data_IF_475591761013
#
_entry.id   IF_475591761013
#
_cell.length_a   1.000
_cell.length_b   1.000
_cell.length_c   1.000
_cell.angle_alpha   90.00
_cell.angle_beta   90.00
_cell.angle_gamma   90.00
#
_symmetry.space_group_name_H-M   'P 1'
#
loop_
_entity.id
_entity.type
_entity.pdbx_description
1 polymer ?
#
# COMPACT_ATOMS: atom_id res chain seq x y z
N UNK A 1 -6.46 2.78 -10.31
CA UNK A 1 -6.16 1.95 -10.16
C UNK A 1 -7.62 0.48 -10.03
N UNK A 2 -7.65 -0.42 -10.51
CA UNK A 2 -8.82 -1.29 -10.27
C UNK A 2 -8.55 -3.37 -10.22
N UNK A 3 -8.60 -3.65 -9.75
CA UNK A 3 -8.72 -5.13 -9.15
C UNK A 3 -9.85 -6.17 -9.27
N UNK A 4 -10.35 -7.17 -10.03
CA UNK A 4 -11.15 -8.18 -10.29
C UNK A 4 -10.49 -9.04 -9.36
N UNK A 5 -11.73 -9.42 -8.49
CA UNK A 5 -11.75 -10.99 -8.07
C UNK A 5 -12.28 -11.87 -8.64
N UNK A 6 -11.80 -13.18 -8.57
CA UNK A 6 -12.58 -14.51 -8.87
C UNK A 6 -13.90 -14.71 -8.62
N UNK A 7 -14.53 -14.23 -7.85
CA UNK A 7 -15.69 -14.39 -7.00
C UNK A 7 -16.51 -13.08 -7.53
N UNK A 8 -16.07 -12.67 -8.54
CA UNK A 8 -16.72 -11.31 -8.89
C UNK A 8 -16.96 -9.68 -8.49
N UNK A 9 -16.54 -9.99 -6.68
CA UNK A 9 -16.04 -8.64 -6.49
C UNK A 9 -14.71 -7.40 -7.28
N UNK A 10 -15.04 -6.20 -6.91
CA UNK A 10 -13.70 -5.64 -7.71
C UNK A 10 -13.40 -4.38 -6.56
N UNK A 11 -12.27 -3.87 -6.90
CA UNK A 11 -11.52 -2.96 -5.75
C UNK A 11 -11.18 -1.82 -6.75
N UNK A 12 -11.50 -0.64 -6.74
CA UNK A 12 -11.05 0.54 -7.34
C UNK A 12 -10.48 1.58 -6.29
N UNK A 13 -9.23 1.75 -6.68
CA UNK A 13 -8.64 2.90 -6.05
C UNK A 13 -8.38 4.10 -6.94
N UNK A 14 -9.26 5.07 -6.30
CA UNK A 14 -9.44 6.53 -6.73
C UNK A 14 -8.58 7.95 -5.98
N UNK A 15 -7.72 8.28 -6.62
CA UNK A 15 -6.73 9.26 -6.31
C UNK A 15 -7.70 10.71 -6.25
N UNK A 16 -7.33 11.52 -5.01
CA UNK A 16 -8.44 12.29 -4.55
C UNK A 16 -7.58 13.51 -5.44
N UNK A 17 -7.62 14.40 -6.16
CA UNK A 17 -6.57 15.68 -6.87
C UNK A 17 -7.18 16.24 -6.03
N UNK A 18 -6.36 16.78 -5.26
CA UNK A 18 -6.20 18.21 -4.77
C UNK A 18 -4.91 19.36 -5.88
N UNK A 19 -5.60 19.86 -6.53
CA UNK A 19 -4.53 21.09 -7.25
C UNK A 19 -3.87 21.88 -6.11
N UNK A 20 -2.59 21.52 -5.52
CA UNK A 20 -1.79 22.62 -5.17
C UNK A 20 -0.53 21.99 -4.21
N UNK A 21 0.03 21.86 -5.01
CA UNK A 21 1.36 21.28 -4.79
C UNK A 21 1.74 19.86 -3.60
N UNK A 22 2.16 19.27 -4.56
CA UNK A 22 3.19 18.44 -3.61
C UNK A 22 3.24 17.79 -2.22
N UNK A 23 3.07 16.43 -2.21
CA UNK A 23 3.08 15.56 -0.79
C UNK A 23 1.38 15.51 0.00
N UNK A 24 0.50 15.17 -0.46
CA UNK A 24 -0.48 15.22 0.35
C UNK A 24 -1.34 13.97 -0.10
N UNK A 25 -0.93 12.96 -0.93
CA UNK A 25 -1.86 12.19 -1.86
C UNK A 25 -2.48 11.05 -1.53
N UNK A 26 -4.10 11.12 -1.49
CA UNK A 26 -4.87 10.48 -0.41
C UNK A 26 -5.67 9.57 -1.69
N UNK A 27 -5.63 8.37 -1.83
CA UNK A 27 -6.70 7.60 -2.92
C UNK A 27 -7.71 7.09 -1.62
N UNK A 28 -8.60 6.89 -2.58
CA UNK A 28 -10.02 6.46 -1.79
C UNK A 28 -10.11 5.28 -2.24
N UNK A 29 -10.60 3.87 -1.39
CA UNK A 29 -10.93 2.69 -1.91
C UNK A 29 -12.13 2.22 -1.74
N UNK A 30 -12.85 1.68 -3.00
CA UNK A 30 -14.26 1.24 -2.98
C UNK A 30 -14.11 -0.45 -3.28
N UNK A 31 -15.19 -0.88 -2.74
CA UNK A 31 -15.42 -2.05 -2.97
C UNK A 31 -16.81 -2.26 -3.55
N UNK A 32 -17.13 -2.59 -4.70
CA UNK A 32 -18.13 -2.92 -5.29
C UNK A 32 -19.11 -1.04 -5.52
N UNK A 33 -18.19 -0.34 -5.25
CA UNK A 33 -18.97 1.09 -5.31
C UNK A 33 -19.10 1.56 -3.99
N UNK A 34 -19.13 1.00 -2.82
CA UNK A 34 -18.87 1.31 -1.96
C UNK A 34 -17.58 1.64 -1.23
N UNK A 35 -17.22 2.75 -0.67
CA UNK A 35 -16.14 3.57 0.15
C UNK A 35 -15.44 2.52 1.42
N UNK A 36 -14.68 1.51 1.10
CA UNK A 36 -14.40 0.64 2.42
C UNK A 36 -13.07 1.64 3.07
N UNK A 37 -12.35 2.56 2.60
CA UNK A 37 -11.11 3.02 3.33
C UNK A 37 -10.53 4.17 2.24
N UNK A 38 -9.26 3.99 2.67
CA UNK A 38 -8.46 4.56 2.17
C UNK A 38 -6.97 4.95 2.27
N UNK A 39 -5.76 5.19 1.29
CA UNK A 39 -4.69 4.82 1.47
C UNK A 39 -4.61 6.54 1.77
N UNK A 40 -3.25 6.51 2.69
CA UNK A 40 -2.74 8.26 2.79
C UNK A 40 -1.07 8.25 2.96
N UNK A 41 -0.41 8.73 2.03
CA UNK A 41 1.09 9.18 2.43
C UNK A 41 1.25 9.68 3.71
N UNK A 42 2.60 9.14 4.15
CA UNK A 42 3.45 9.63 5.26
C UNK A 42 4.33 10.56 5.27
N UNK A 43 3.79 12.18 5.30
CA UNK A 43 5.14 12.95 4.87
C UNK A 43 5.39 13.71 6.52
N UNK A 44 5.81 12.91 7.42
CA UNK A 44 6.73 13.45 8.25
C UNK A 44 7.53 14.33 8.47
N UNK A 45 7.07 15.81 8.11
CA UNK A 45 8.75 16.49 7.97
C UNK A 45 10.35 16.42 8.77
N UNK A 46 9.93 15.47 9.84
CA UNK A 46 11.10 14.87 10.87
C UNK A 46 12.27 13.88 10.42
N UNK A 47 11.68 13.32 8.97
CA UNK A 47 12.05 12.41 7.99
C UNK A 47 13.20 12.67 7.01
N UNK A 48 13.07 14.00 6.73
CA UNK A 48 13.64 14.93 5.71
C UNK A 48 14.94 14.35 5.31
N UNK A 49 15.58 13.70 5.98
CA UNK A 49 17.02 13.44 5.43
C UNK A 49 17.20 12.01 5.67
N UNK A 50 15.94 11.18 5.28
CA UNK A 50 16.40 9.67 5.49
C UNK A 50 14.66 9.46 4.39
N UNK A 51 14.20 9.29 3.35
CA UNK A 51 13.52 9.14 2.67
C UNK A 51 12.44 7.86 2.99
N UNK A 52 11.81 7.99 3.76
CA UNK A 52 11.00 6.66 4.34
C UNK A 52 9.80 7.25 3.97
N UNK A 53 9.48 7.50 2.78
CA UNK A 53 8.36 7.98 2.27
C UNK A 53 7.16 6.61 2.95
N UNK A 54 6.10 6.30 3.90
CA UNK A 54 5.22 5.84 4.71
C UNK A 54 4.26 5.70 3.89
N UNK A 55 3.32 4.63 4.12
CA UNK A 55 1.82 4.85 3.40
C UNK A 55 0.79 3.94 4.63
N UNK A 56 0.09 4.42 4.85
CA UNK A 56 -0.94 4.29 5.57
C UNK A 56 -2.64 3.62 5.12
N UNK A 57 -2.90 2.85 5.29
CA UNK A 57 -4.34 2.23 4.85
C UNK A 57 -4.93 1.75 6.13
N UNK A 58 -6.14 2.76 5.82
CA UNK A 58 -7.08 2.78 6.87
C UNK A 58 -8.16 1.90 6.07
N UNK A 59 -8.32 0.72 6.81
CA UNK A 59 -9.68 0.28 6.30
C UNK A 59 -10.75 -0.41 7.74
N UNK A 60 -12.31 0.26 7.64
CA UNK A 60 -12.84 0.40 8.62
C UNK A 60 -12.22 0.83 10.41
N UNK A 61 -11.91 -0.01 11.19
CA UNK A 61 -11.24 0.11 12.41
C UNK A 61 -9.72 0.14 12.14
N UNK A 62 -9.03 -0.70 11.27
CA UNK A 62 -7.31 -0.94 11.15
C UNK A 62 -7.22 0.36 10.45
N UNK A 63 -5.94 0.63 10.74
CA UNK A 63 -4.70 1.15 10.20
C UNK A 63 -3.53 0.32 9.99
N UNK A 64 -2.96 0.00 8.76
CA UNK A 64 -2.28 -0.39 8.65
C UNK A 64 -0.79 0.27 7.60
N UNK A 65 0.13 -0.03 8.13
CA UNK A 65 1.30 0.72 8.23
C UNK A 65 2.33 0.15 7.03
N UNK A 66 2.60 1.12 6.12
CA UNK A 66 3.48 0.44 5.09
C UNK A 66 5.11 0.84 5.26
N UNK A 67 5.92 0.34 5.32
CA UNK A 67 7.53 1.07 5.42
C UNK A 67 8.39 -0.01 3.97
N UNK A 68 9.21 0.46 4.14
CA UNK A 68 10.67 0.28 3.35
C UNK A 68 11.23 -0.40 4.53
N UNK A 69 11.67 -1.86 4.43
CA UNK A 69 13.07 -1.89 5.57
C UNK A 69 14.50 -1.60 5.06
N UNK A 70 15.37 -1.03 5.90
CA UNK A 70 16.59 -0.50 6.09
C UNK A 70 17.25 -1.27 5.06
N UNK A 71 17.37 -2.79 5.58
CA UNK A 71 18.16 -3.62 5.13
C UNK A 71 18.08 -4.17 3.65
N UNK A 72 19.57 -4.44 3.03
CA UNK A 72 20.03 -4.59 2.07
C UNK A 72 18.63 -5.78 1.03
N UNK A 73 17.59 -5.62 1.11
CA UNK A 73 17.20 -6.34 0.52
C UNK A 73 15.81 -6.09 -0.03
N UNK A 74 15.23 -5.24 -0.26
CA UNK A 74 14.55 -3.63 -0.35
C UNK A 74 12.95 -4.58 -0.18
N UNK A 75 13.03 -4.57 1.26
CA UNK A 75 11.37 -5.31 1.48
C UNK A 75 10.21 -4.22 2.21
N UNK A 76 9.45 -4.61 1.69
CA UNK A 76 8.20 -3.56 2.07
C UNK A 76 7.64 -4.56 3.13
N UNK A 77 7.67 -4.01 4.49
CA UNK A 77 6.60 -4.91 5.70
C UNK A 77 5.56 -4.05 5.82
N UNK A 78 4.40 -5.05 6.18
CA UNK A 78 3.22 -4.16 6.40
C UNK A 78 2.76 -4.39 8.00
N UNK A 79 2.57 -3.37 8.87
CA UNK A 79 2.40 -3.37 10.12
C UNK A 79 1.02 -3.10 10.70
N UNK A 80 0.48 -3.46 11.65
CA UNK A 80 -0.68 -3.18 12.29
C UNK A 80 -0.16 -3.31 13.82
N UNK A 81 -0.16 -2.19 14.73
CA UNK A 81 -0.06 -2.13 15.88
C UNK A 81 1.38 -2.54 16.72
N UNK A 82 2.45 -2.15 15.47
CA UNK A 82 3.98 -2.34 15.35
C UNK A 82 4.10 -3.96 15.07
N UNK A 83 3.34 -4.64 14.86
CA UNK A 83 3.58 -6.20 14.16
C UNK A 83 3.24 -6.58 12.85
N UNK A 84 4.33 -6.92 12.39
CA UNK A 84 4.86 -6.91 10.95
C UNK A 84 3.29 -8.54 10.65
N UNK A 85 2.31 -8.17 9.82
CA UNK A 85 1.54 -8.89 9.52
C UNK A 85 1.70 -9.59 7.47
N UNK A 86 2.56 -8.58 6.71
CA UNK A 86 2.67 -9.07 5.54
C UNK A 86 4.25 -8.38 5.05
N UNK A 87 4.69 -9.32 3.96
CA UNK A 87 5.67 -8.54 3.76
C UNK A 87 6.04 -9.01 2.42
N UNK A 88 6.57 -7.69 1.62
CA UNK A 88 6.60 -7.53 0.27
C UNK A 88 7.98 -7.42 -0.77
N UNK A 89 8.07 -7.98 -1.63
CA UNK A 89 9.50 -7.68 -2.57
C UNK A 89 9.36 -7.95 -3.67
N UNK A 90 9.99 -6.70 -4.41
CA UNK A 90 10.29 -7.12 -5.91
C UNK A 90 11.19 -8.23 -6.07
N UNK A 91 11.43 -8.68 -7.42
CA UNK A 91 12.16 -9.94 -7.84
C UNK A 91 13.57 -9.09 -8.10
N UNK A 92 14.47 -9.53 -8.19
CA UNK A 92 15.89 -9.11 -8.30
C UNK A 92 16.01 -9.57 -9.70
N UNK A 93 15.64 -10.59 -9.98
CA UNK A 93 16.15 -11.32 -11.21
C UNK A 93 15.36 -10.68 -12.20
N UNK A 94 13.94 -10.91 -11.63
CA UNK A 94 12.76 -10.65 -12.66
C UNK A 94 11.98 -9.47 -12.09
N UNK A 95 12.35 -8.14 -12.41
CA UNK A 95 12.19 -7.06 -11.98
C UNK A 95 10.48 -6.63 -12.37
N UNK A 96 9.59 -7.40 -12.97
CA UNK A 96 8.78 -7.25 -13.73
C UNK A 96 7.54 -8.15 -12.46
N UNK A 97 8.44 -9.53 -11.28
CA UNK A 97 7.68 -9.81 -10.71
C UNK A 97 7.91 -9.55 -9.28
N UNK A 98 6.20 -8.98 -8.63
CA UNK A 98 5.77 -9.02 -7.15
C UNK A 98 5.86 -10.02 -6.57
N UNK A 99 6.50 -10.50 -5.10
CA UNK A 99 5.77 -11.74 -4.36
C UNK A 99 5.79 -10.84 -3.24
N UNK A 100 4.41 -10.80 -2.40
CA UNK A 100 3.76 -10.33 -1.45
C UNK A 100 3.21 -11.68 -0.81
N UNK A 101 3.18 -11.79 0.55
CA UNK A 101 2.73 -12.70 1.47
C UNK A 101 2.03 -11.75 2.56
N UNK A 102 0.85 -12.51 3.06
CA UNK A 102 0.49 -12.14 4.30
C UNK A 102 0.25 -13.20 5.29
N UNK A 103 0.82 -12.91 6.70
CA UNK A 103 0.30 -14.10 7.60
C UNK A 103 -1.40 -14.60 7.66
N UNK A 104 -1.30 -15.67 7.90
CA UNK A 104 -2.65 -16.54 7.51
C UNK A 104 -3.83 -15.70 8.07
N UNK A 105 -3.65 -14.98 9.35
CA UNK A 105 -4.94 -14.71 9.84
C UNK A 105 -5.39 -13.58 8.72
N UNK A 106 -4.92 -12.62 7.92
CA UNK A 106 -5.07 -11.62 6.79
C UNK A 106 -5.33 -12.17 5.91
N UNK A 107 -4.88 -13.14 5.46
CA UNK A 107 -5.66 -13.91 3.86
C UNK A 107 -6.59 -13.48 3.62
N UNK A 108 -7.52 -12.94 3.81
CA UNK A 108 -8.92 -12.49 3.56
C UNK A 108 -8.42 -11.08 2.97
N UNK A 109 -7.87 -10.51 3.96
CA UNK A 109 -7.45 -9.19 2.93
C UNK A 109 -6.14 -9.08 2.10
N UNK A 110 -5.39 -10.14 1.86
CA UNK A 110 -4.31 -9.86 1.32
C UNK A 110 -4.46 -9.39 -0.04
N UNK A 111 -5.52 -9.40 -0.84
CA UNK A 111 -5.61 -8.45 -2.17
C UNK A 111 -5.48 -7.16 -1.72
N UNK A 112 -6.16 -6.48 -1.19
CA UNK A 112 -6.15 -5.35 -0.58
C UNK A 112 -4.52 -4.92 -0.08
N UNK A 113 -4.31 -5.89 0.27
CA UNK A 113 -3.25 -5.45 1.22
C UNK A 113 -1.58 -5.31 -0.10
N UNK A 114 -2.03 -6.01 -0.85
CA UNK A 114 -1.02 -6.29 -1.86
C UNK A 114 -0.91 -5.35 -3.13
N UNK A 115 -2.43 -4.81 -3.43
CA UNK A 115 -2.10 -3.77 -4.32
C UNK A 115 -1.94 -2.29 -3.77
N UNK A 116 -2.51 -2.20 -2.04
CA UNK A 116 -1.77 -1.07 -1.92
C UNK A 116 -0.21 -1.10 -1.79
N UNK A 117 0.61 -1.64 -1.80
CA UNK A 117 2.12 -2.17 -1.91
C UNK A 117 2.47 -2.43 -3.37
N UNK A 118 1.70 -2.66 -4.00
CA UNK A 118 1.80 -1.72 -5.74
C UNK A 118 1.79 -0.40 -5.20
N UNK A 119 0.78 0.02 -5.47
CA UNK A 119 0.85 1.38 -4.82
C UNK A 119 1.49 2.45 -4.73
N UNK A 120 2.29 1.57 -3.29
CA UNK A 120 3.99 2.16 -2.48
C UNK A 120 5.20 2.28 -3.31
N UNK A 121 4.81 0.75 -4.51
CA UNK A 121 6.33 0.72 -4.72
C UNK A 121 6.39 1.36 -6.54
N UNK A 122 4.78 1.83 -6.91
CA UNK A 122 4.91 2.58 -8.08
C UNK A 122 5.20 3.96 -8.38
N UNK A 123 6.72 3.84 -8.80
CA UNK A 123 7.34 5.11 -9.42
C UNK A 123 6.43 5.33 -11.03
N UNK A 124 5.85 6.20 -11.29
CA UNK A 124 5.24 7.11 -12.85
C UNK A 124 6.59 8.09 -13.01
N UNK A 125 7.54 7.76 -13.91
CA UNK A 125 8.14 8.36 -14.59
C UNK A 125 7.40 9.12 -15.24
N UNK A 126 7.56 10.57 -15.48
CA UNK A 126 6.51 10.89 -16.61
C UNK A 126 7.71 11.67 -17.40
#
# INVERSE_FOLDING_TARGET
MRLYLQNGDHFTFVEQKKKLFRSNGTCHIYQNDQMIGKVKTDYSLKNSTKLQEGLFLELEDNTYYYKSSISIDSKTEVLINNRVIARGKRSALLKSQYHFEAVESFKEIEALLMMTFILFNYIHHK
#
